data_IF_801650441317
#
_entry.id   IF_801650441317
#
_cell.length_a   1.000
_cell.length_b   1.000
_cell.length_c   1.000
_cell.angle_alpha   90.00
_cell.angle_beta   90.00
_cell.angle_gamma   90.00
#
_symmetry.space_group_name_H-M   'P 1'
#
loop_
_entity.id
_entity.type
_entity.pdbx_description
1 polymer ?
#
# COMPACT_ATOMS: atom_id res chain seq x y z
N UNK A 1 -0.86 1.01 -11.01
CA UNK A 1 -1.53 0.11 -11.77
C UNK A 1 -2.65 -1.06 -10.61
N UNK A 2 -2.02 -1.32 -10.00
CA UNK A 2 -3.08 -2.23 -9.46
C UNK A 2 -4.42 -1.91 -8.91
N UNK A 3 -4.73 -0.40 -8.14
CA UNK A 3 -5.44 -0.31 -7.97
C UNK A 3 -6.73 0.77 -9.15
N UNK A 4 -6.10 0.85 -10.12
CA UNK A 4 -6.45 1.45 -11.49
C UNK A 4 -7.29 -0.11 -11.94
N UNK A 5 -6.51 -1.56 -11.83
CA UNK A 5 -7.10 -2.50 -12.10
C UNK A 5 -8.31 -3.36 -11.88
N UNK A 6 -8.32 -2.82 -10.86
CA UNK A 6 -9.34 -3.40 -9.52
C UNK A 6 -10.58 -2.09 -9.74
N UNK A 7 -10.12 -1.27 -10.91
CA UNK A 7 -11.17 0.07 -11.18
C UNK A 7 -12.00 0.84 -9.58
N UNK A 8 -10.61 0.80 -8.41
CA UNK A 8 -10.68 1.57 -7.88
C UNK A 8 -10.78 3.12 -7.49
N UNK A 9 -12.03 3.75 -8.00
CA UNK A 9 -11.96 5.76 -7.75
C UNK A 9 -11.01 5.70 -6.84
N UNK A 10 -10.20 6.47 -6.57
CA UNK A 10 -9.16 7.37 -5.77
C UNK A 10 -10.00 8.95 -5.63
N UNK A 11 -10.41 9.81 -6.07
CA UNK A 11 -10.87 10.71 -5.89
C UNK A 11 -11.43 11.00 -4.69
N UNK A 12 -11.35 12.08 -3.98
CA UNK A 12 -11.84 12.02 -3.09
C UNK A 12 -11.25 11.30 -1.94
N UNK A 13 -11.18 10.14 -2.02
CA UNK A 13 -10.79 8.90 -0.89
C UNK A 13 -9.24 9.39 -0.30
N UNK A 14 -9.55 9.48 1.00
CA UNK A 14 -8.50 9.37 2.35
C UNK A 14 -7.77 8.47 2.12
N UNK A 15 -6.12 8.95 1.97
CA UNK A 15 -5.26 7.47 1.90
C UNK A 15 -4.21 8.22 3.38
N UNK A 16 -3.46 6.71 3.26
CA UNK A 16 -2.78 7.07 4.64
C UNK A 16 -1.58 6.33 3.44
N UNK A 17 -0.41 6.85 3.97
CA UNK A 17 0.93 6.03 3.39
C UNK A 17 1.66 5.78 4.16
N UNK A 18 2.00 4.65 5.04
CA UNK A 18 2.89 4.65 6.01
C UNK A 18 4.31 4.37 5.79
N UNK A 19 5.27 4.91 5.39
CA UNK A 19 6.75 4.86 5.12
C UNK A 19 6.86 6.34 4.40
N UNK A 20 7.96 6.94 4.53
CA UNK A 20 8.40 7.83 3.89
C UNK A 20 9.84 7.82 3.15
N UNK A 21 10.45 6.80 2.84
CA UNK A 21 11.19 6.33 1.72
C UNK A 21 10.99 6.90 0.44
N UNK A 22 12.13 7.45 0.01
CA UNK A 22 12.04 8.15 -1.32
C UNK A 22 12.24 6.69 -2.51
N UNK A 23 11.78 5.69 -2.57
CA UNK A 23 11.49 4.95 -3.69
C UNK A 23 9.88 3.92 -3.57
N UNK A 24 9.50 4.54 -2.30
CA UNK A 24 8.11 4.08 -1.92
C UNK A 24 7.22 4.92 -0.87
N UNK A 25 7.48 5.53 -0.07
CA UNK A 25 6.60 5.90 0.65
C UNK A 25 6.32 7.54 0.24
N UNK A 26 7.28 8.38 -0.23
CA UNK A 26 6.93 9.60 -1.08
C UNK A 26 6.32 9.65 -2.40
N UNK A 27 7.29 8.94 -3.46
CA UNK A 27 6.45 8.42 -4.73
C UNK A 27 5.02 8.35 -4.82
N UNK A 28 4.46 7.12 -3.69
CA UNK A 28 3.53 6.96 -3.70
C UNK A 28 2.36 7.99 -3.32
N UNK A 29 2.60 8.76 -2.41
CA UNK A 29 2.17 9.89 -1.82
C UNK A 29 2.02 10.77 -3.14
N UNK A 30 2.78 11.23 -3.54
CA UNK A 30 2.59 12.39 -4.75
C UNK A 30 1.82 11.28 -5.74
N UNK A 31 1.81 10.51 -6.20
CA UNK A 31 1.09 9.48 -7.67
C UNK A 31 -0.82 9.00 -6.57
N UNK A 32 -0.80 9.59 -5.25
CA UNK A 32 -1.98 9.53 -4.47
C UNK A 32 -3.04 11.08 -5.05
N UNK A 33 -2.42 11.61 -4.60
CA UNK A 33 -2.53 13.16 -4.79
C UNK A 33 -2.68 13.64 -6.56
N UNK A 34 -1.71 12.75 -7.19
CA UNK A 34 -1.99 13.34 -8.91
C UNK A 34 -3.51 12.82 -9.17
N UNK A 35 -3.58 11.83 -8.60
CA UNK A 35 -5.41 11.48 -8.53
C UNK A 35 -6.36 11.82 -7.63
N UNK A 36 -6.40 12.78 -7.35
CA UNK A 36 -7.26 13.37 -6.29
C UNK A 36 -7.34 13.02 -4.98
N UNK A 37 -7.11 11.90 -4.69
CA UNK A 37 -6.74 11.42 -2.90
C UNK A 37 -5.98 12.46 -2.21
N UNK A 38 -6.97 12.85 -0.85
CA UNK A 38 -5.97 13.40 -0.02
C UNK A 38 -5.23 12.25 0.91
N UNK A 39 -4.14 12.86 0.76
CA UNK A 39 -3.10 12.08 1.19
C UNK A 39 -2.34 12.52 2.80
N UNK A 40 -2.53 11.68 3.71
CA UNK A 40 -1.63 11.55 4.76
C UNK A 40 -0.03 10.69 4.67
N UNK A 41 0.64 11.45 5.26
CA UNK A 41 2.32 11.11 5.09
C UNK A 41 2.73 10.47 6.41
N UNK A 42 2.81 9.17 6.99
CA UNK A 42 2.85 8.92 7.88
C UNK A 42 4.05 8.08 8.42
N UNK A 43 4.46 8.14 9.38
CA UNK A 43 6.12 7.86 9.56
C UNK A 43 6.25 7.13 11.11
N UNK A 44 7.61 6.81 11.42
CA UNK A 44 7.69 6.43 12.96
C UNK A 44 7.71 7.40 13.83
N UNK A 45 7.97 8.82 13.84
CA UNK A 45 7.47 9.68 14.66
C UNK A 45 6.15 10.38 14.64
N UNK A 46 5.07 9.88 13.79
CA UNK A 46 4.32 10.25 13.52
C UNK A 46 3.17 9.58 14.74
N UNK A 47 2.84 10.75 15.76
CA UNK A 47 2.13 9.90 16.78
C UNK A 47 0.65 9.57 16.61
N UNK A 48 0.72 8.70 17.46
CA UNK A 48 -1.24 7.85 17.09
C UNK A 48 -1.70 7.29 15.83
N UNK A 49 -0.65 6.83 15.46
CA UNK A 49 -0.87 6.22 13.69
C UNK A 49 -2.03 5.67 13.55
N UNK A 50 -2.78 4.81 14.71
CA UNK A 50 -4.33 4.60 14.36
C UNK A 50 -4.71 5.03 14.35
N UNK A 51 -4.76 6.74 14.75
CA UNK A 51 -5.96 7.47 14.32
C UNK A 51 -6.21 8.14 13.28
N UNK A 52 -4.93 7.90 12.24
CA UNK A 52 -4.92 7.77 10.58
C UNK A 52 -5.49 7.06 9.86
N UNK A 53 -5.10 5.79 10.43
CA UNK A 53 -5.51 4.25 9.80
C UNK A 53 -6.89 3.98 9.88
N UNK A 54 -7.56 4.16 11.18
CA UNK A 54 -8.74 3.93 11.48
C UNK A 54 -9.77 5.15 10.43
N UNK A 55 -9.45 5.68 9.87
CA UNK A 55 -10.25 6.86 9.42
C UNK A 55 -9.81 6.79 7.91
N UNK A 56 -9.20 6.44 7.47
CA UNK A 56 -8.50 6.24 6.04
C UNK A 56 -9.30 4.93 4.77
N UNK A 57 -9.79 5.26 3.90
CA UNK A 57 -10.51 4.70 3.17
C UNK A 57 -9.52 3.77 2.43
N UNK A 58 -8.44 4.06 2.38
CA UNK A 58 -7.13 3.47 1.59
C UNK A 58 -5.79 3.58 2.63
N UNK A 59 -5.20 2.32 2.78
CA UNK A 59 -3.70 2.61 3.41
C UNK A 59 -2.71 1.61 2.27
N UNK A 60 -1.87 2.48 2.88
CA UNK A 60 -0.26 1.22 1.86
C UNK A 60 0.89 1.24 3.54
N UNK A 61 0.85 0.31 3.17
CA UNK A 61 1.92 -0.32 4.57
C UNK A 61 3.23 -0.36 3.21
N UNK A 62 4.53 0.87 3.57
CA UNK A 62 5.86 0.53 3.43
C UNK A 62 7.08 0.70 4.66
N UNK A 63 6.63 -0.01 5.52
CA UNK A 63 7.10 0.51 7.11
C UNK A 63 8.65 -0.27 6.66
N UNK A 64 8.60 -1.74 6.24
CA UNK A 64 9.42 -2.46 6.55
C UNK A 64 9.89 -3.23 7.70
N UNK A 65 9.11 -3.53 8.57
CA UNK A 65 8.25 -4.74 9.67
C UNK A 65 7.59 -5.72 9.60
N UNK A 66 7.90 -6.63 9.91
CA UNK A 66 7.30 -7.69 9.61
C UNK A 66 5.78 -7.79 11.11
N UNK A 67 4.81 -7.74 10.16
CA UNK A 67 3.45 -8.01 11.09
C UNK A 67 2.96 -6.76 12.02
N UNK A 68 3.73 -5.45 11.46
CA UNK A 68 3.81 -4.19 12.54
C UNK A 68 2.14 -3.80 12.55
N UNK A 69 1.44 -4.07 11.12
CA UNK A 69 0.11 -3.30 11.55
C UNK A 69 -1.04 -4.53 11.40
N UNK A 70 -1.05 -4.53 13.11
CA UNK A 70 -2.07 -5.35 13.30
C UNK A 70 -3.72 -5.36 13.57
N UNK A 71 -4.77 -5.55 14.03
CA UNK A 71 -6.09 -5.46 13.32
C UNK A 71 -6.52 -4.13 14.67
N UNK A 72 -5.93 -4.07 15.63
CA UNK A 72 -5.98 -2.31 16.48
C UNK A 72 -5.95 -1.27 15.60
N UNK A 73 -5.15 -1.31 14.46
CA UNK A 73 -5.12 -0.04 13.41
C UNK A 73 -6.33 0.12 12.55
N UNK A 74 -7.19 -0.75 12.28
CA UNK A 74 -8.18 -0.54 11.65
C UNK A 74 -9.54 -0.74 12.68
N UNK A 75 -10.66 -0.13 11.64
CA UNK A 75 -11.80 -0.07 12.12
C UNK A 75 -12.72 -1.35 11.09
N UNK A 76 -13.70 -1.50 11.91
CA UNK A 76 -14.19 -2.75 11.24
C UNK A 76 -15.66 -2.42 10.56
N UNK A 77 -16.17 -0.57 10.77
CA UNK A 77 -16.99 0.00 10.63
C UNK A 77 -16.59 0.85 9.82
N UNK A 78 -15.55 0.94 9.34
CA UNK A 78 -14.99 2.03 8.47
C UNK A 78 -13.81 0.86 7.03
N UNK A 79 -14.57 -0.42 6.78
CA UNK A 79 -13.28 -1.38 6.15
C UNK A 79 -12.49 -0.67 5.23
N UNK A 80 -11.09 -0.37 5.35
CA UNK A 80 -9.98 0.57 4.06
C UNK A 80 -9.60 -0.77 3.58
N UNK A 81 -9.11 -0.34 2.47
CA UNK A 81 -8.04 -0.84 1.14
C UNK A 81 -6.92 -0.76 1.63
N UNK A 82 -6.10 -2.08 1.78
CA UNK A 82 -4.75 -1.97 2.29
C UNK A 82 -4.44 -2.79 1.52
N UNK A 83 -2.81 -1.74 1.09
CA UNK A 83 -1.68 -2.42 0.19
C UNK A 83 -0.55 -2.45 0.68
N UNK A 84 -0.01 -3.86 0.74
CA UNK A 84 1.02 -4.34 1.50
C UNK A 84 2.21 -3.95 0.58
N UNK A 85 3.30 -3.36 1.10
CA UNK A 85 4.22 -3.31 0.08
C UNK A 85 5.21 -4.03 0.79
N UNK A 86 5.42 -4.30 1.90
CA UNK A 86 6.46 -4.52 3.20
C UNK A 86 7.19 -6.27 2.89
N UNK A 87 8.16 -6.46 2.09
CA UNK A 87 8.76 -7.48 2.55
C UNK A 87 9.94 -8.06 3.44
N UNK A 88 9.11 -8.50 4.33
CA UNK A 88 10.23 -9.32 5.31
C UNK A 88 9.93 -10.65 5.67
N UNK A 89 10.98 -11.04 6.96
CA UNK A 89 10.63 -12.09 7.20
C UNK A 89 10.22 -12.68 8.63
N UNK A 90 9.80 -13.37 8.97
CA UNK A 90 8.86 -13.44 10.14
C UNK A 90 10.12 -14.41 11.07
N UNK A 91 9.97 -14.79 12.01
CA UNK A 91 11.03 -15.47 13.31
C UNK A 91 11.26 -16.91 12.48
N UNK A 92 10.09 -17.42 11.35
CA UNK A 92 10.37 -18.84 10.34
C UNK A 92 11.28 -18.82 9.21
N UNK A 93 11.52 -17.37 9.21
CA UNK A 93 11.94 -16.91 7.63
C UNK A 93 10.97 -17.02 6.44
N UNK A 94 10.19 -17.30 6.93
CA UNK A 94 8.75 -17.02 5.82
C UNK A 94 8.40 -15.64 5.46
N UNK A 95 8.58 -15.37 4.41
CA UNK A 95 8.26 -14.12 3.88
C UNK A 95 6.93 -13.15 3.99
N UNK A 96 6.94 -12.49 4.96
CA UNK A 96 5.44 -11.67 5.11
C UNK A 96 5.66 -10.10 5.02
N UNK A 97 4.37 -9.50 4.99
CA UNK A 97 4.20 -7.85 4.75
C UNK A 97 4.60 -7.10 6.18
N UNK A 98 4.46 -5.93 6.52
CA UNK A 98 3.68 -5.20 7.34
C UNK A 98 2.85 -5.43 8.07
N UNK A 99 1.56 -5.77 7.33
CA UNK A 99 0.46 -6.25 7.73
C UNK A 99 0.32 -7.61 8.41
N UNK A 100 -0.10 -7.55 9.38
CA UNK A 100 -0.59 -9.21 10.41
C UNK A 100 -1.67 -9.37 9.33
N UNK A 101 -1.53 -10.42 8.22
CA UNK A 101 -3.04 -10.21 7.21
C UNK A 101 -3.84 -11.01 7.49
N UNK A 102 -3.80 -12.54 8.48
CA UNK A 102 -4.48 -13.30 8.92
C UNK A 102 -5.57 -12.48 10.58
N UNK A 103 -5.23 -11.36 10.66
CA UNK A 103 -5.64 -10.33 11.82
C UNK A 103 -6.68 -9.27 10.54
N UNK A 104 -5.93 -9.14 9.91
CA UNK A 104 -6.92 -7.62 9.00
C UNK A 104 -7.42 -8.35 7.78
N UNK A 105 -7.46 -9.46 7.02
CA UNK A 105 -8.42 -9.96 5.99
C UNK A 105 -9.65 -10.06 6.40
N UNK A 106 -10.18 -10.25 7.66
CA UNK A 106 -11.18 -10.21 8.23
C UNK A 106 -12.16 -8.71 8.42
N UNK A 107 -11.29 -7.58 8.54
CA UNK A 107 -11.60 -6.62 8.54
C UNK A 107 -11.95 -5.30 7.45
N UNK A 108 -10.40 -5.47 6.81
CA UNK A 108 -10.07 -4.65 5.28
C UNK A 108 -11.21 -5.04 4.77
N UNK A 109 -11.62 -3.73 3.65
CA UNK A 109 -12.88 -4.30 2.14
C UNK A 109 -11.72 -5.08 0.97
N UNK A 110 -10.14 -4.98 1.43
CA UNK A 110 -9.78 -5.91 0.75
C UNK A 110 -8.38 -5.64 1.19
N UNK A 111 -7.46 -6.43 0.77
CA UNK A 111 -5.47 -6.66 1.36
C UNK A 111 -5.03 -7.26 0.13
N UNK A 112 -3.76 -6.83 0.29
CA UNK A 112 -3.07 -8.04 -0.73
C UNK A 112 -2.07 -8.42 -0.08
N UNK A 113 -1.97 -10.00 -0.16
CA UNK A 113 -1.24 -10.81 0.02
C UNK A 113 0.19 -10.84 0.14
N UNK A 114 1.21 -10.71 1.49
CA UNK A 114 2.53 -10.93 1.01
C UNK A 114 3.02 -12.64 1.25
N UNK A 115 3.62 -13.61 0.46
CA UNK A 115 3.99 -13.06 -0.86
C UNK A 115 2.27 -13.14 -1.93
N UNK A 116 2.67 -12.52 -3.58
CA UNK A 116 1.90 -12.59 -4.75
C UNK A 116 0.74 -11.41 -3.94
N UNK A 117 1.02 -10.47 -3.85
CA UNK A 117 0.39 -9.21 -4.18
C UNK A 117 1.08 -8.20 -4.92
N UNK A 118 1.30 -7.41 -4.22
CA UNK A 118 2.40 -6.07 -4.78
C UNK A 118 3.57 -6.82 -5.33
N UNK A 119 4.43 -8.02 -4.81
CA UNK A 119 5.76 -7.80 -5.54
C UNK A 119 5.85 -8.54 -7.05
N UNK A 120 4.85 -9.06 -7.36
CA UNK A 120 4.41 -9.82 -8.79
C UNK A 120 4.23 -8.10 -10.08
N UNK A 121 3.67 -7.64 -9.38
CA UNK A 121 2.79 -6.16 -10.25
C UNK A 121 3.99 -5.24 -10.57
N UNK A 122 5.45 -5.19 -9.18
CA UNK A 122 6.24 -4.19 -10.41
C UNK A 122 6.74 -4.94 -11.28
N UNK A 123 7.08 -6.38 -11.39
CA UNK A 123 7.89 -6.90 -12.75
C UNK A 123 6.77 -6.46 -13.69
N UNK A 124 5.20 -6.56 -13.80
CA UNK A 124 4.79 -6.16 -14.64
C UNK A 124 4.27 -4.15 -15.27
N UNK A 125 4.03 -4.18 -13.81
CA UNK A 125 4.79 -2.38 -14.42
C UNK A 125 5.90 -2.03 -14.84
N UNK A 126 6.77 -3.07 -14.65
CA UNK A 126 7.74 -2.64 -15.53
C UNK A 126 7.82 -2.65 -17.40
N UNK A 127 7.62 -3.77 -17.30
CA UNK A 127 7.33 -4.70 -18.63
C UNK A 127 6.02 -3.25 -19.57
N UNK A 128 4.53 -2.94 -18.45
CA UNK A 128 3.85 -2.01 -19.16
C UNK A 128 4.41 -0.71 -19.60
N UNK A 129 5.80 -0.69 -19.02
CA UNK A 129 6.31 1.04 -19.49
C UNK A 129 7.44 0.74 -20.34
N UNK A 130 7.72 -0.68 -20.32
CA UNK A 130 9.46 -0.58 -20.91
C UNK A 130 8.73 -1.13 -23.11
N UNK A 131 7.04 -1.09 -23.37
CA UNK A 131 6.66 -1.17 -24.30
C UNK A 131 6.66 0.34 -25.02
N UNK A 132 5.98 1.21 -24.72
CA UNK A 132 5.97 2.51 -24.91
C UNK A 132 7.44 3.03 -24.99
N UNK A 133 8.04 2.77 -24.33
CA UNK A 133 9.55 3.28 -23.96
C UNK A 133 10.36 2.88 -25.47
N UNK A 134 10.06 1.45 -25.89
CA UNK A 134 10.67 0.82 -26.99
C UNK A 134 9.92 1.80 -28.43
N UNK A 135 8.82 1.85 -28.09
CA UNK A 135 8.33 2.45 -29.64
C UNK A 135 8.66 4.13 -29.75
N UNK A 136 8.89 4.23 -28.55
CA UNK A 136 9.08 5.80 -29.15
C UNK A 136 11.28 6.21 -29.49
N UNK A 137 11.34 4.65 -29.18
CA UNK A 137 12.73 5.13 -29.53
C UNK A 137 13.25 4.24 -31.06
N UNK A 138 11.89 4.07 -31.42
CA UNK A 138 11.91 3.32 -32.81
C UNK A 138 11.52 4.55 -34.06
N UNK A 139 11.30 5.56 -33.65
CA UNK A 139 11.25 7.21 -34.02
C UNK A 139 12.10 7.97 -33.96
#
# INVERSE_FOLDING_TARGET
TMLKHYKIDLAGKSAVVIGRSMIVGRPMSYLLTNHDAPVTLAHSRTPDLRRFTRTADIVIAAIGKAKFLDATYFDAARPPIVVDVGMNHDENWALCGDVHFDQVQGIAKAITPVPGGVGPMTIYSLAEHLLPAAERSLC
#
